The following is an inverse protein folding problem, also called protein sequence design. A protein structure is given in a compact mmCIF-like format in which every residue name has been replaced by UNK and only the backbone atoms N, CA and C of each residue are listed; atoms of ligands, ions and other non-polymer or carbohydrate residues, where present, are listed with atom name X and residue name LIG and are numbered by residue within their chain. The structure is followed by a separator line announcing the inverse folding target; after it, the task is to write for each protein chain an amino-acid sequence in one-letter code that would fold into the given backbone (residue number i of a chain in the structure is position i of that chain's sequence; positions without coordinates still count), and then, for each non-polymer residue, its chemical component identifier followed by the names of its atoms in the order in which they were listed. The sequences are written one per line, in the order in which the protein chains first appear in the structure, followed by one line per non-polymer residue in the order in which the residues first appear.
data_IF_548894771877
#
_entry.id   IF_548894771877
#
_cell.length_a   1.000
_cell.length_b   1.000
_cell.length_c   1.000
_cell.angle_alpha   90.00
_cell.angle_beta   90.00
_cell.angle_gamma   90.00
#
_symmetry.space_group_name_H-M   'P 1'
#
loop_
_entity.id
_entity.type
_entity.pdbx_description
1 polymer ?
#
# COMPACT_ATOMS: atom_id res chain seq x y z
N UNK A 1 4.64 4.69 32.49
CA UNK A 1 3.81 4.89 31.53
C UNK A 1 4.11 6.57 31.14
N UNK A 2 4.70 7.13 30.10
CA UNK A 2 4.58 8.35 30.22
C UNK A 2 3.43 8.69 29.36
N UNK A 3 2.97 9.89 30.58
CA UNK A 3 1.40 10.43 29.91
C UNK A 3 1.64 11.84 28.67
N UNK A 4 0.99 11.02 27.97
CA UNK A 4 1.14 12.06 26.65
C UNK A 4 -0.58 12.28 26.47
N UNK A 5 -0.66 13.35 25.80
CA UNK A 5 -2.00 13.95 25.14
C UNK A 5 -2.80 13.43 24.76
N UNK A 6 -4.18 13.30 24.74
CA UNK A 6 -5.06 11.80 24.41
C UNK A 6 -5.21 12.46 22.89
N UNK A 7 -4.88 11.42 21.52
CA UNK A 7 -4.87 11.23 20.77
C UNK A 7 -6.24 11.20 19.97
N UNK A 8 -6.78 12.60 19.29
CA UNK A 8 -8.07 12.49 18.46
C UNK A 8 -7.95 11.48 17.47
N UNK A 9 -8.89 10.62 17.12
CA UNK A 9 -9.26 9.19 16.23
C UNK A 9 -10.41 8.84 16.17
N UNK A 10 -11.17 8.42 14.89
CA UNK A 10 -12.27 7.36 14.81
C UNK A 10 -11.69 6.30 14.37
N UNK A 11 -12.95 5.43 14.63
CA UNK A 11 -13.00 4.00 14.35
C UNK A 11 -13.88 3.73 13.27
N UNK A 12 -13.32 3.34 11.96
CA UNK A 12 -14.34 2.88 11.16
C UNK A 12 -14.46 1.66 11.08
N UNK A 13 -15.70 1.21 10.96
CA UNK A 13 -15.97 -0.47 10.45
C UNK A 13 -16.55 -0.46 9.44
N UNK A 14 -15.79 -1.23 8.18
CA UNK A 14 -16.12 -1.61 6.85
C UNK A 14 -16.47 -2.80 6.46
N UNK A 15 -17.70 -3.02 5.87
CA UNK A 15 -17.92 -4.53 5.47
C UNK A 15 -17.90 -4.66 4.10
N UNK A 16 -17.33 -5.39 3.52
CA UNK A 16 -17.48 -5.60 1.83
C UNK A 16 -18.37 -6.62 1.43
N UNK A 17 -19.89 -6.73 1.08
CA UNK A 17 -20.39 -7.61 0.93
C UNK A 17 -20.33 -8.03 -0.47
N UNK A 18 -20.63 -9.33 -1.05
CA UNK A 18 -21.29 -9.81 -2.49
C UNK A 18 -22.84 -9.26 -2.58
N UNK A 19 -22.66 -9.65 -3.82
CA UNK A 19 -24.34 -9.19 -4.45
C UNK A 19 -25.53 -10.15 -3.63
N UNK A 20 -25.10 -11.34 -2.93
CA UNK A 20 -25.83 -12.16 -2.54
C UNK A 20 -25.75 -11.90 -1.06
N UNK A 21 -25.09 -10.89 -0.46
CA UNK A 21 -25.28 -10.50 0.60
C UNK A 21 -23.95 -11.48 1.35
N UNK A 22 -23.22 -12.51 0.73
CA UNK A 22 -21.52 -12.98 1.21
C UNK A 22 -21.03 -11.92 1.76
N UNK A 23 -20.30 -11.70 3.41
CA UNK A 23 -19.49 -10.74 3.57
C UNK A 23 -17.57 -11.19 3.11
N UNK A 24 -17.26 -10.77 1.88
CA UNK A 24 -15.78 -10.56 1.09
C UNK A 24 -15.31 -10.22 2.30
N UNK A 25 -15.09 -9.18 2.94
CA UNK A 25 -14.15 -8.51 3.90
C UNK A 25 -14.71 -7.69 5.23
N UNK A 26 -14.05 -7.36 6.05
CA UNK A 26 -14.35 -6.69 7.55
C UNK A 26 -13.30 -6.29 7.62
N UNK A 27 -13.17 -4.96 7.50
CA UNK A 27 -12.21 -4.04 8.53
C UNK A 27 -12.67 -3.17 9.42
N UNK A 28 -11.13 -3.22 10.56
CA UNK A 28 -11.46 -1.91 11.43
C UNK A 28 -10.08 -0.88 11.19
N UNK A 29 -10.37 0.23 10.90
CA UNK A 29 -9.66 1.15 10.38
C UNK A 29 -9.86 2.15 11.56
N UNK A 30 -8.41 2.74 12.00
CA UNK A 30 -7.97 3.73 12.83
C UNK A 30 -7.83 4.87 12.45
N UNK A 31 -8.24 5.88 12.13
CA UNK A 31 -7.76 7.12 11.76
C UNK A 31 -7.86 8.45 12.56
N UNK A 32 -6.88 9.61 12.70
CA UNK A 32 -6.84 10.67 12.94
C UNK A 32 -7.38 11.70 11.94
N UNK A 33 -8.03 11.19 10.87
CA UNK A 33 -8.07 12.01 9.39
C UNK A 33 -9.58 12.46 9.83
N UNK A 34 -10.03 13.42 10.20
CA UNK A 34 -11.54 13.86 10.45
C UNK A 34 -12.06 14.52 9.28
N UNK A 35 -11.18 15.27 8.50
CA UNK A 35 -11.84 16.26 6.99
C UNK A 35 -12.43 15.76 5.83
N UNK A 36 -12.46 14.21 6.15
CA UNK A 36 -12.63 13.44 5.09
C UNK A 36 -13.97 12.48 5.18
N UNK A 37 -14.89 11.93 4.37
CA UNK A 37 -15.95 11.10 4.56
C UNK A 37 -15.49 9.89 4.95
N UNK A 38 -16.11 9.19 5.94
CA UNK A 38 -15.28 7.34 6.36
C UNK A 38 -15.46 6.36 5.30
N UNK A 39 -16.30 6.51 4.16
CA UNK A 39 -16.59 5.63 2.91
C UNK A 39 -14.89 6.02 2.27
N UNK A 40 -15.09 7.24 2.22
CA UNK A 40 -13.47 7.74 1.42
C UNK A 40 -12.37 6.92 1.50
N UNK A 41 -12.24 7.24 3.18
CA UNK A 41 -11.08 6.38 4.04
C UNK A 41 -11.48 5.12 3.79
N UNK A 42 -12.27 4.76 4.12
CA UNK A 42 -12.12 2.93 3.40
C UNK A 42 -12.36 2.44 1.96
N UNK A 43 -12.55 3.18 0.92
CA UNK A 43 -11.74 3.27 -0.25
C UNK A 43 -10.34 3.81 -0.35
N UNK A 44 -9.73 4.30 0.39
CA UNK A 44 -8.12 4.78 0.24
C UNK A 44 -7.35 3.54 0.69
N UNK A 45 -8.03 2.63 1.93
CA UNK A 45 -7.62 1.52 2.75
C UNK A 45 -7.53 0.39 1.60
N UNK A 46 -8.89 0.37 0.55
CA UNK A 46 -8.96 -0.63 -0.49
C UNK A 46 -7.90 -0.74 -1.78
N UNK A 47 -7.44 0.70 -1.28
CA UNK A 47 -6.32 0.94 -2.68
C UNK A 47 -5.21 0.67 -2.13
N UNK A 48 -4.92 0.56 -0.44
CA UNK A 48 -3.96 0.18 0.12
C UNK A 48 -3.37 -0.85 -1.05
N UNK A 49 -3.77 -2.15 -1.58
CA UNK A 49 -3.42 -3.36 -1.87
C UNK A 49 -2.63 -3.06 -3.34
N UNK A 50 -2.79 -1.57 -3.59
CA UNK A 50 -2.01 -1.87 -4.90
C UNK A 50 -0.32 -1.83 -4.58
N UNK A 51 -0.13 -1.66 -3.73
CA UNK A 51 1.37 -1.72 -3.38
C UNK A 51 2.33 -3.10 -3.46
N UNK A 52 1.26 -4.00 -3.35
CA UNK A 52 1.69 -5.43 -3.47
C UNK A 52 1.85 -5.80 -5.43
N UNK A 53 1.16 -5.19 -5.87
CA UNK A 53 1.75 -4.86 -7.20
C UNK A 53 2.96 -4.42 -7.45
N UNK A 54 3.31 -3.28 -6.67
CA UNK A 54 5.18 -2.56 -6.63
C UNK A 54 6.11 -3.98 -6.11
N UNK A 55 5.65 -4.53 -5.09
CA UNK A 55 6.65 -5.76 -4.52
C UNK A 55 6.48 -6.53 -5.55
N UNK A 56 5.44 -7.20 -6.26
CA UNK A 56 5.45 -8.51 -7.34
C UNK A 56 6.37 -8.21 -8.26
N UNK A 57 6.43 -6.93 -8.93
CA UNK A 57 7.51 -6.16 -10.27
C UNK A 57 9.02 -6.41 -9.28
N UNK A 58 9.18 -5.57 -7.90
CA UNK A 58 10.57 -5.82 -7.12
C UNK A 58 10.95 -7.16 -7.33
N UNK A 59 10.54 -8.34 -6.46
CA UNK A 59 11.14 -9.49 -5.65
C UNK A 59 11.13 -10.40 -6.92
N UNK A 60 9.96 -10.65 -8.06
CA UNK A 60 9.95 -11.45 -8.70
C UNK A 60 9.89 -11.62 -10.61
N UNK A 61 8.85 -10.52 -10.93
CA UNK A 61 8.40 -10.38 -12.22
C UNK A 61 9.33 -9.39 -12.79
N UNK A 62 10.06 -8.59 -12.09
CA UNK A 62 10.53 -7.83 -12.96
C UNK A 62 12.38 -7.85 -12.38
N UNK A 63 12.52 -7.46 -11.09
CA UNK A 63 14.42 -7.11 -10.48
C UNK A 63 14.64 -8.04 -9.67
N UNK A 64 14.18 -9.09 -9.70
CA UNK A 64 14.82 -10.40 -8.96
C UNK A 64 15.61 -9.99 -7.82
N UNK A 65 14.77 -9.28 -6.67
CA UNK A 65 15.28 -8.81 -6.25
C UNK A 65 16.42 -9.88 -4.97
N UNK A 66 15.83 -11.06 -4.61
CA UNK A 66 16.19 -12.32 -3.28
C UNK A 66 17.40 -12.82 -4.11
N UNK A 67 17.42 -12.68 -5.94
CA UNK A 67 18.42 -13.27 -6.33
C UNK A 67 19.85 -12.09 -6.18
N UNK A 68 19.67 -11.18 -6.20
CA UNK A 68 20.65 -10.12 -6.06
C UNK A 68 22.13 -10.44 -5.18
N UNK A 69 23.03 -10.56 -5.81
CA UNK A 69 25.01 -11.11 -5.15
C UNK A 69 24.97 -9.77 -4.95
N UNK A 70 25.19 -8.78 -4.94
CA UNK A 70 25.31 -7.46 -4.16
C UNK A 70 25.80 -7.73 -2.83
N UNK A 71 27.34 -7.76 -2.43
CA UNK A 71 27.88 -8.13 -1.12
C UNK A 71 28.05 -7.14 -0.26
N UNK A 72 27.37 -6.00 -0.51
CA UNK A 72 27.56 -5.08 0.47
C UNK A 72 25.92 -4.05 0.59
N UNK A 73 25.16 -3.52 2.12
CA UNK A 73 24.20 -2.55 1.96
C UNK A 73 24.29 -1.60 0.94
N UNK A 74 25.09 -1.10 1.07
CA UNK A 74 25.61 0.23 0.26
C UNK A 74 25.16 -0.20 -1.77
N UNK A 75 25.68 -1.39 -2.00
CA UNK A 75 25.60 -1.55 -3.28
C UNK A 75 24.43 -2.26 -3.24
N UNK A 76 23.27 -2.95 -2.56
CA UNK A 76 21.96 -2.99 -2.70
C UNK A 76 21.41 -2.04 -2.49
N UNK A 77 21.19 -0.47 -1.46
CA UNK A 77 20.32 0.46 -1.85
C UNK A 77 20.54 1.12 -3.00
N UNK A 78 21.83 1.48 -3.70
CA UNK A 78 21.97 2.17 -5.11
C UNK A 78 20.69 0.88 -5.99
N UNK A 79 21.17 -0.25 -5.98
CA UNK A 79 20.47 -0.49 -6.92
C UNK A 79 18.89 -0.64 -6.88
N UNK A 80 18.40 -1.01 -5.80
CA UNK A 80 16.93 -0.61 -5.15
C UNK A 80 15.82 0.23 -5.47
N UNK A 81 17.34 2.00 -5.61
CA UNK A 81 16.91 3.29 -5.76
C UNK A 81 16.37 2.59 -7.50
N UNK A 82 17.30 2.13 -8.62
CA UNK A 82 17.10 2.31 -9.28
C UNK A 82 15.88 1.35 -9.77
N UNK A 83 15.89 0.52 -9.18
CA UNK A 83 14.80 -0.89 -9.78
C UNK A 83 13.15 -0.59 -9.29
N UNK A 84 13.58 0.59 -7.89
CA UNK A 84 12.50 1.03 -7.62
C UNK A 84 11.46 2.08 -8.12
N UNK A 85 12.54 2.87 -9.08
CA UNK A 85 12.14 3.65 -9.71
C UNK A 85 11.27 3.38 -10.98
N UNK A 86 11.94 2.07 -11.99
CA UNK A 86 11.35 1.43 -12.69
C UNK A 86 10.16 0.89 -12.40
N UNK A 87 10.04 -0.08 -11.71
CA UNK A 87 8.84 -0.12 -11.34
C UNK A 87 7.34 0.78 -11.00
N UNK A 88 7.80 1.82 -10.74
CA UNK A 88 6.97 2.77 -10.50
C UNK A 88 6.97 3.63 -11.72
N UNK A 89 7.53 3.74 -12.86
CA UNK A 89 7.65 3.80 -14.07
C UNK A 89 6.60 3.30 -14.64
N UNK A 90 6.63 1.56 -14.74
CA UNK A 90 5.64 0.68 -15.58
C UNK A 90 4.35 1.06 -15.19
N UNK A 91 4.40 1.81 -13.74
CA UNK A 91 2.81 2.34 -13.40
C UNK A 91 2.25 3.32 -14.28
N UNK A 92 3.17 4.57 -14.28
CA UNK A 92 2.81 5.49 -14.84
C UNK A 92 2.22 5.29 -16.48
N UNK A 93 3.11 4.24 -17.22
CA UNK A 93 2.99 3.95 -18.40
C UNK A 93 1.46 3.17 -18.88
N UNK A 94 1.17 2.26 -17.76
CA UNK A 94 -0.06 1.32 -17.69
C UNK A 94 -1.03 2.01 -17.59
N UNK A 95 -1.07 3.86 -16.48
CA UNK A 95 -1.77 4.57 -16.59
C UNK A 95 -2.31 4.86 -17.64
N UNK A 96 -4.01 4.87 -17.64
CA UNK A 96 -4.95 5.50 -18.60
C UNK A 96 -4.18 6.85 -18.90
N UNK A 97 -3.60 7.04 -20.72
CA UNK A 97 -3.67 8.61 -21.10
C UNK A 97 -5.21 9.30 -21.16
N UNK A 98 -5.55 9.94 -20.28
CA UNK A 98 -6.14 10.96 -20.30
C UNK A 98 -6.62 12.36 -21.25
#
# INVERSE_FOLDING_TARGET
MVLGDPVEARLIISRILADDGTLLAEWFLLSNVMAVDRSTLALWYYWRWQIESFFKLMKSAGHPLESWQQESALAIAKRLLVASMACVTVWAIAAPRT
#
